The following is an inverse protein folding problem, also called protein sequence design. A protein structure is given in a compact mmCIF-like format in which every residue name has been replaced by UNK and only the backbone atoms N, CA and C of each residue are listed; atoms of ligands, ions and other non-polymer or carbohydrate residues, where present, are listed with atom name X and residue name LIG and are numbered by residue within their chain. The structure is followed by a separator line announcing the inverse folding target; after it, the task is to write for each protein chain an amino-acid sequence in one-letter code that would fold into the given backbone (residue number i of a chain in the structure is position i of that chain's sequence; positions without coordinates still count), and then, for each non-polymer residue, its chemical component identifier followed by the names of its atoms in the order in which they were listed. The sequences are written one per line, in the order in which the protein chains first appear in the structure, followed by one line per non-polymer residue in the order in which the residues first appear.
data_IF_136912619718
#
_entry.id   IF_136912619718
#
_cell.length_a   1.000
_cell.length_b   1.000
_cell.length_c   1.000
_cell.angle_alpha   90.00
_cell.angle_beta   90.00
_cell.angle_gamma   90.00
#
_symmetry.space_group_name_H-M   'P 1'
#
loop_
_entity.id
_entity.type
_entity.pdbx_description
1 polymer ?
#
# COMPACT_ATOMS: atom_id res chain seq x y z
N UNK A 1 4.97 -3.77 -15.93
CA UNK A 1 4.10 -2.71 -16.62
C UNK A 1 3.90 -1.98 -15.69
N UNK A 2 3.36 -0.52 -15.51
CA UNK A 2 2.77 0.22 -14.60
C UNK A 2 1.99 1.17 -15.52
N UNK A 3 1.06 1.67 -15.38
CA UNK A 3 -0.29 2.40 -15.57
C UNK A 3 -0.38 3.79 -14.69
N UNK A 4 0.03 5.16 -15.41
CA UNK A 4 -0.33 6.17 -14.48
C UNK A 4 -1.33 7.20 -15.34
N UNK A 5 -2.00 7.42 -14.97
CA UNK A 5 -3.04 8.74 -14.64
C UNK A 5 -2.35 9.91 -15.12
N UNK A 6 -2.98 10.61 -16.33
CA UNK A 6 -1.76 11.74 -17.38
C UNK A 6 -2.08 13.21 -15.96
N UNK A 7 -3.27 13.09 -15.33
CA UNK A 7 -4.09 14.22 -15.09
C UNK A 7 -2.74 14.89 -13.16
N UNK A 8 -2.80 13.24 -12.28
CA UNK A 8 -1.88 13.80 -11.09
C UNK A 8 -0.80 12.74 -11.17
N UNK A 9 -0.45 12.00 -12.26
CA UNK A 9 0.48 11.08 -12.48
C UNK A 9 0.34 9.97 -11.59
N UNK A 10 -0.63 9.65 -10.73
CA UNK A 10 -0.81 8.59 -9.71
C UNK A 10 -1.15 7.05 -10.70
N UNK A 11 -0.73 6.23 -10.05
CA UNK A 11 -0.50 4.69 -10.34
C UNK A 11 -1.85 4.12 -10.21
N UNK A 12 -2.75 3.79 -11.71
CA UNK A 12 -3.91 3.08 -11.61
C UNK A 12 -3.76 1.73 -11.29
N UNK A 13 -2.58 0.85 -12.10
CA UNK A 13 -2.39 -0.06 -12.19
C UNK A 13 -0.92 -0.48 -12.60
N UNK A 14 -0.30 -1.64 -11.95
CA UNK A 14 1.22 -2.64 -11.74
C UNK A 14 0.90 -3.79 -12.19
N UNK A 15 1.57 -4.00 -13.36
CA UNK A 15 1.78 -5.69 -13.95
C UNK A 15 2.74 -6.24 -13.47
N UNK A 16 2.97 -7.50 -12.72
CA UNK A 16 3.87 -8.02 -12.48
C UNK A 16 4.35 -9.28 -13.06
N UNK A 17 5.89 -9.40 -13.35
CA UNK A 17 6.06 -10.73 -14.90
C UNK A 17 6.97 -11.70 -13.56
N UNK A 18 7.34 -12.88 -13.82
CA UNK A 18 8.24 -13.74 -13.11
C UNK A 18 9.45 -13.73 -14.05
N UNK A 19 10.73 -14.65 -13.84
CA UNK A 19 11.77 -14.99 -13.96
C UNK A 19 11.66 -15.31 -15.44
N UNK A 20 10.91 -15.88 -15.77
CA UNK A 20 10.15 -16.43 -17.28
C UNK A 20 9.58 -15.52 -18.22
N UNK A 21 8.87 -14.64 -17.95
CA UNK A 21 8.68 -13.60 -18.35
C UNK A 21 6.98 -13.78 -18.16
N UNK A 22 6.10 -14.73 -17.61
CA UNK A 22 5.15 -15.24 -17.57
C UNK A 22 4.30 -13.97 -16.44
N UNK A 23 2.99 -14.11 -17.09
CA UNK A 23 2.09 -12.86 -16.46
C UNK A 23 1.96 -13.50 -14.47
N UNK A 24 2.58 -12.53 -13.81
CA UNK A 24 2.46 -13.27 -12.50
C UNK A 24 1.01 -12.87 -11.39
N UNK A 25 1.16 -11.23 -11.63
CA UNK A 25 0.39 -10.65 -10.49
C UNK A 25 -0.12 -9.37 -11.18
N UNK A 26 -0.96 -8.69 -10.78
CA UNK A 26 -2.16 -7.54 -11.11
C UNK A 26 -2.25 -7.05 -10.19
N UNK A 27 -1.73 -5.87 -9.34
CA UNK A 27 -2.35 -4.82 -8.47
C UNK A 27 -3.00 -3.59 -9.43
N UNK A 28 -4.15 -3.43 -8.82
CA UNK A 28 -5.18 -2.37 -9.63
C UNK A 28 -5.54 -1.56 -7.89
N UNK A 29 -4.98 0.13 -8.38
CA UNK A 29 -5.64 0.86 -7.30
C UNK A 29 -6.73 1.66 -7.33
N UNK A 30 -7.42 1.51 -5.95
CA UNK A 30 -8.79 2.48 -6.14
C UNK A 30 -9.26 3.26 -5.56
N UNK A 31 -10.22 4.36 -5.37
CA UNK A 31 -10.25 4.85 -4.21
C UNK A 31 -9.60 6.39 -4.11
N UNK A 32 -8.72 6.78 -5.14
CA UNK A 32 -7.86 7.89 -4.88
C UNK A 32 -8.60 8.89 -3.96
N UNK A 33 -8.22 9.52 -2.96
CA UNK A 33 -8.33 11.01 -2.25
C UNK A 33 -7.38 11.52 -2.19
N UNK A 34 -7.09 13.42 -2.32
CA UNK A 34 -6.35 14.25 -2.07
C UNK A 34 -6.53 14.59 -0.65
N UNK A 35 -5.06 14.55 0.26
CA UNK A 35 -4.76 14.97 1.45
C UNK A 35 -3.80 15.77 1.52
N UNK A 36 -4.26 17.19 2.03
CA UNK A 36 -3.18 18.30 1.86
C UNK A 36 -2.45 18.43 3.38
N UNK A 37 -1.15 18.84 2.92
CA UNK A 37 -0.47 18.82 3.95
C UNK A 37 0.91 19.36 3.75
N UNK A 38 0.83 20.76 5.00
CA UNK A 38 2.19 21.73 5.04
C UNK A 38 1.95 22.43 3.53
N UNK A 39 0.85 22.47 2.78
CA UNK A 39 0.42 23.14 1.71
C UNK A 39 0.82 22.21 0.16
N UNK A 40 0.94 20.78 0.40
CA UNK A 40 0.97 20.22 -0.60
C UNK A 40 0.09 19.02 -0.90
N UNK A 41 -0.69 18.71 -1.43
CA UNK A 41 -1.36 17.93 -2.00
C UNK A 41 -1.03 16.50 -1.98
N UNK A 42 -1.37 15.45 -1.44
CA UNK A 42 -0.61 13.66 -1.55
C UNK A 42 -2.43 13.05 -1.99
N UNK A 43 -2.00 12.47 -3.20
CA UNK A 43 -3.04 11.23 -3.49
C UNK A 43 -2.55 10.07 -2.93
N UNK A 44 -3.80 9.40 -1.98
CA UNK A 44 -3.75 8.00 -1.60
C UNK A 44 -4.74 7.16 -1.84
N UNK A 45 -4.85 6.04 -2.23
CA UNK A 45 -5.76 5.18 -2.56
C UNK A 45 -6.46 4.48 -1.34
N UNK A 46 -7.32 4.27 -1.22
CA UNK A 46 -8.20 3.62 0.04
C UNK A 46 -8.31 2.40 -0.47
N UNK A 47 -7.94 1.60 -1.59
CA UNK A 47 -7.96 0.09 -1.94
C UNK A 47 -6.66 -0.29 -2.58
N UNK A 48 -6.01 -0.80 -2.49
CA UNK A 48 -5.30 -2.21 -3.16
C UNK A 48 -5.66 -3.50 -3.73
N UNK A 49 -5.93 -3.73 -4.62
CA UNK A 49 -6.52 -5.06 -5.50
C UNK A 49 -5.72 -6.05 -5.16
N UNK A 50 -4.95 -7.08 -5.17
CA UNK A 50 -3.71 -8.25 -5.79
C UNK A 50 -4.38 -9.13 -6.41
N UNK A 51 -4.22 -9.42 -7.65
CA UNK A 51 -4.98 -10.79 -7.91
C UNK A 51 -3.18 -11.96 -8.66
N UNK A 52 -2.82 -12.42 -7.70
CA UNK A 52 -2.06 -13.75 -9.07
C UNK A 52 -2.81 -14.56 -9.78
N UNK A 53 -2.52 -14.25 -11.07
CA UNK A 53 -2.80 -14.84 -11.82
C UNK A 53 -2.33 -16.42 -12.21
N UNK A 54 -1.37 -16.76 -11.69
CA UNK A 54 -0.98 -18.51 -11.67
C UNK A 54 -1.57 -19.03 -10.63
N UNK A 55 -1.93 -19.14 -9.46
CA UNK A 55 -2.29 -19.66 -8.05
C UNK A 55 -3.48 -18.91 -8.41
N UNK A 56 -4.43 -18.17 -8.87
CA UNK A 56 -5.55 -17.38 -9.07
C UNK A 56 -6.19 -16.91 -7.46
N UNK A 57 -4.84 -16.79 -6.62
CA UNK A 57 -5.26 -16.17 -5.11
C UNK A 57 -5.13 -14.69 -5.08
N UNK A 58 -5.83 -13.69 -4.20
CA UNK A 58 -5.96 -12.67 -4.14
C UNK A 58 -5.82 -12.05 -2.61
N UNK A 59 -5.51 -10.64 -2.91
CA UNK A 59 -5.53 -9.90 -1.79
C UNK A 59 -6.13 -8.70 -2.05
N UNK A 60 -6.96 -7.99 -0.70
CA UNK A 60 -7.75 -6.71 -1.23
C UNK A 60 -6.73 -6.15 0.56
N UNK A 61 -6.00 -4.86 -0.13
CA UNK A 61 -5.62 -4.03 1.29
C UNK A 61 -6.10 -3.21 1.38
N UNK A 62 -6.82 -2.50 2.18
CA UNK A 62 -7.66 -1.76 2.60
C UNK A 62 -7.30 -0.40 3.67
N UNK A 63 -7.26 1.02 3.24
CA UNK A 63 -6.66 2.03 4.30
C UNK A 63 -7.76 2.97 4.30
N UNK A 64 -7.65 2.66 5.72
CA UNK A 64 -8.95 3.29 6.85
C UNK A 64 -7.93 4.28 7.70
N UNK A 65 -9.24 6.12 7.59
CA UNK A 65 -8.00 6.77 8.87
C UNK A 65 -6.78 7.15 8.80
N UNK A 66 -6.79 7.53 7.23
CA UNK A 66 -5.34 8.21 6.87
C UNK A 66 -4.80 9.80 8.08
N UNK A 67 -4.25 9.69 8.58
CA UNK A 67 -3.59 10.97 9.67
C UNK A 67 -2.01 11.30 9.04
N UNK A 68 -2.35 13.03 8.91
CA UNK A 68 -1.03 13.41 8.18
C UNK A 68 -0.87 14.48 9.42
N UNK A 69 0.84 14.61 9.34
CA UNK A 69 1.27 15.74 10.46
C UNK A 69 1.36 15.43 11.97
N UNK A 70 1.11 14.42 12.30
CA UNK A 70 0.83 13.56 13.52
C UNK A 70 2.58 13.93 14.52
N UNK A 71 3.01 14.77 13.63
CA UNK A 71 4.52 14.98 14.86
C UNK A 71 5.22 13.69 15.20
N UNK A 72 5.30 12.94 14.32
CA UNK A 72 6.33 11.45 14.71
C UNK A 72 7.97 12.45 14.78
N UNK A 73 8.03 11.94 15.71
CA UNK A 73 9.48 12.34 15.53
C UNK A 73 10.68 11.44 15.08
N UNK A 74 11.78 12.18 14.91
CA UNK A 74 12.70 10.44 14.03
C UNK A 74 13.04 9.99 15.90
N UNK A 75 12.57 9.99 16.82
CA UNK A 75 12.96 8.91 17.79
C UNK A 75 11.80 7.84 17.96
N UNK A 76 10.78 8.09 17.12
CA UNK A 76 9.74 7.04 17.34
C UNK A 76 9.94 6.55 16.08
N UNK A 77 10.50 6.53 15.05
CA UNK A 77 11.31 6.16 13.58
C UNK A 77 12.28 4.62 14.02
N UNK A 78 13.06 4.79 15.25
CA UNK A 78 14.41 3.84 15.37
C UNK A 78 13.73 2.59 15.58
N UNK A 79 14.61 1.90 15.24
CA UNK A 79 14.13 0.15 15.61
C UNK A 79 13.23 -0.52 16.81
N UNK A 80 13.50 0.17 17.97
CA UNK A 80 12.87 -0.39 19.76
C UNK A 80 11.15 -0.53 19.69
N UNK A 81 10.80 -0.52 18.43
CA UNK A 81 9.05 -0.23 18.89
C UNK A 81 8.64 -1.39 18.63
N UNK A 82 9.26 -2.58 17.60
CA UNK A 82 9.20 -4.45 17.44
C UNK A 82 9.09 -4.98 18.35
N UNK A 83 9.18 -4.72 19.60
CA UNK A 83 8.50 -5.82 20.86
C UNK A 83 7.38 -6.54 21.13
N UNK A 84 7.56 -7.38 20.37
CA UNK A 84 6.11 -8.38 20.56
C UNK A 84 5.48 -8.07 21.89
N UNK A 85 4.42 -7.67 21.60
CA UNK A 85 3.49 -8.04 23.21
C UNK A 85 3.69 -9.47 22.93
N UNK A 86 3.59 -10.26 24.10
CA UNK A 86 3.67 -11.82 24.37
C UNK A 86 2.48 -12.54 23.53
N UNK A 87 3.31 -13.79 23.15
CA UNK A 87 2.52 -14.92 23.32
C UNK A 87 1.84 -15.51 24.50
N UNK A 88 0.37 -15.69 24.44
CA UNK A 88 0.10 -16.28 25.88
C UNK A 88 0.06 -17.34 25.02
N UNK A 89 0.74 -18.79 25.72
CA UNK A 89 -0.08 -20.11 25.76
C UNK A 89 -0.62 -20.85 26.29
N UNK A 90 -1.65 -21.39 26.11
CA UNK A 90 -2.54 -21.82 26.88
C UNK A 90 -1.79 -23.25 28.07
N UNK A 91 -2.11 -23.33 29.21
CA UNK A 91 -2.38 -24.55 30.11
C UNK A 91 -3.93 -24.71 30.25
#
# INVERSE_FOLDING_TARGET
MVWLDKKHFNIQKTVFYDRKNALLKTLIFKGYKPYVVNSKTYWRTDEMFMKNHQTGKSTRLEWKKYTFGNGLTARETLCAQLTRLGVHSPR
#
